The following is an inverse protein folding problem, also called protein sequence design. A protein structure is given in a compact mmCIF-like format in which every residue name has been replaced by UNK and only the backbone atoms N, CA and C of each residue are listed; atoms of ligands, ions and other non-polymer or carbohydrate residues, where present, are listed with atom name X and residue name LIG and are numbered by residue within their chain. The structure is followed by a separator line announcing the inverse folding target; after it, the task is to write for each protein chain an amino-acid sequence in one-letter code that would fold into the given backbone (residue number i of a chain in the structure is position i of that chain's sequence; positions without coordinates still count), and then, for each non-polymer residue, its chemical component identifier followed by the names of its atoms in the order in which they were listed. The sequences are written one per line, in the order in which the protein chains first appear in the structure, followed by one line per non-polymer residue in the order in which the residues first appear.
data_IF_968423902459
#
_entry.id   IF_968423902459
#
_cell.length_a   1.000
_cell.length_b   1.000
_cell.length_c   1.000
_cell.angle_alpha   90.00
_cell.angle_beta   90.00
_cell.angle_gamma   90.00
#
_symmetry.space_group_name_H-M   'P 1'
#
loop_
_entity.id
_entity.type
_entity.pdbx_description
1 polymer ?
#
# COMPACT_ATOMS: atom_id res chain seq x y z
N UNK A 1 22.21 18.29 -44.37
CA UNK A 1 22.68 18.48 -42.77
C UNK A 1 21.83 17.12 -42.45
N UNK A 2 22.24 16.25 -41.94
CA UNK A 2 21.78 15.01 -41.38
C UNK A 2 21.51 15.61 -39.94
N UNK A 3 20.97 15.88 -39.22
CA UNK A 3 21.06 15.65 -37.74
C UNK A 3 20.85 13.74 -37.35
N UNK A 4 21.64 13.72 -36.44
CA UNK A 4 21.87 12.21 -36.19
C UNK A 4 20.47 11.49 -35.91
N UNK A 5 20.17 10.52 -35.76
CA UNK A 5 18.78 10.14 -35.51
C UNK A 5 18.67 10.26 -34.16
N UNK A 6 19.59 10.54 -32.86
CA UNK A 6 19.71 10.24 -31.29
C UNK A 6 19.70 12.21 -31.54
N UNK A 7 20.08 12.99 -31.77
CA UNK A 7 19.80 14.07 -31.77
C UNK A 7 18.66 14.63 -32.37
N UNK A 8 17.83 14.44 -33.16
CA UNK A 8 16.37 14.38 -33.73
C UNK A 8 15.24 13.81 -32.66
N UNK A 9 15.80 12.95 -32.21
CA UNK A 9 14.49 12.48 -31.00
C UNK A 9 14.66 13.24 -29.69
N UNK A 10 15.69 13.49 -29.09
CA UNK A 10 15.92 14.78 -28.07
C UNK A 10 15.62 15.63 -28.56
N UNK A 11 15.50 16.20 -29.88
CA UNK A 11 14.99 17.74 -30.39
C UNK A 11 13.42 17.90 -30.05
N UNK A 12 12.54 16.63 -30.95
CA UNK A 12 11.60 16.39 -30.69
C UNK A 12 11.34 16.52 -29.14
N UNK A 13 11.25 15.60 -28.42
CA UNK A 13 10.71 15.56 -27.06
C UNK A 13 11.48 17.10 -26.66
N UNK A 14 12.16 17.89 -26.93
CA UNK A 14 12.57 19.15 -25.96
C UNK A 14 11.41 20.11 -26.68
N UNK A 15 11.06 19.81 -27.82
CA UNK A 15 10.19 21.16 -28.70
C UNK A 15 9.22 20.98 -27.88
N UNK A 16 8.49 19.87 -28.28
CA UNK A 16 7.47 19.22 -27.20
C UNK A 16 7.36 20.05 -25.27
N UNK A 17 8.19 19.36 -24.65
CA UNK A 17 8.25 20.02 -23.68
C UNK A 17 8.66 21.37 -23.70
N UNK A 18 9.09 22.54 -24.27
CA UNK A 18 8.72 23.63 -24.61
C UNK A 18 7.63 24.46 -24.78
N UNK A 19 6.63 23.31 -25.12
CA UNK A 19 5.53 24.28 -25.36
C UNK A 19 4.68 23.69 -24.15
N UNK A 20 5.11 22.68 -23.19
CA UNK A 20 3.63 22.70 -21.91
C UNK A 20 4.44 23.11 -20.94
N UNK A 21 5.58 23.95 -20.71
CA UNK A 21 6.08 24.90 -19.65
C UNK A 21 5.18 25.00 -18.42
N UNK A 22 5.24 24.49 -17.12
CA UNK A 22 4.37 25.10 -16.04
C UNK A 22 5.31 26.14 -15.28
N UNK A 23 4.46 26.68 -14.33
CA UNK A 23 5.34 27.52 -13.71
C UNK A 23 4.89 27.58 -12.33
N UNK A 24 3.16 26.90 -12.42
CA UNK A 24 2.41 27.02 -11.21
C UNK A 24 2.32 25.31 -10.76
N UNK A 25 2.14 25.05 -9.15
CA UNK A 25 1.94 23.66 -8.77
C UNK A 25 1.13 22.67 -9.35
N UNK A 26 0.18 23.33 -11.06
CA UNK A 26 -0.41 22.27 -11.64
C UNK A 26 0.79 21.46 -12.57
N UNK A 27 1.89 21.28 -12.76
CA UNK A 27 2.65 20.74 -13.08
C UNK A 27 2.49 19.05 -13.21
N UNK A 28 2.77 18.45 -14.07
CA UNK A 28 2.44 16.75 -14.32
C UNK A 28 3.27 16.72 -14.35
N UNK A 29 5.13 16.98 -14.42
CA UNK A 29 6.44 16.10 -14.68
C UNK A 29 6.95 17.42 -14.55
N UNK A 30 8.06 17.13 -13.63
CA UNK A 30 8.74 17.73 -13.14
C UNK A 30 10.68 17.36 -13.68
N UNK A 31 11.71 17.91 -13.56
CA UNK A 31 12.94 17.52 -13.18
C UNK A 31 13.64 18.48 -12.36
N UNK A 32 14.54 17.70 -11.79
CA UNK A 32 15.42 18.13 -10.96
C UNK A 32 16.53 19.53 -11.31
N UNK A 33 16.18 19.24 -13.50
CA UNK A 33 17.24 20.13 -13.90
C UNK A 33 16.66 20.48 -14.98
N UNK A 34 15.50 20.45 -15.56
CA UNK A 34 15.13 20.99 -16.67
C UNK A 34 13.57 21.50 -16.46
N UNK A 35 13.01 21.70 -15.30
CA UNK A 35 11.60 22.29 -15.05
C UNK A 35 10.62 21.72 -14.99
N UNK A 36 8.97 22.65 -15.09
CA UNK A 36 8.02 22.03 -14.66
C UNK A 36 7.27 22.04 -15.99
N UNK A 37 6.43 21.51 -15.93
CA UNK A 37 5.31 20.23 -17.32
C UNK A 37 3.75 20.56 -16.84
N UNK A 38 3.49 20.85 -18.03
CA UNK A 38 1.53 20.49 -17.67
C UNK A 38 1.27 19.54 -18.59
N UNK A 39 1.98 18.40 -18.82
CA UNK A 39 1.09 17.59 -20.32
C UNK A 39 -0.07 17.04 -19.93
N UNK A 40 -1.01 17.39 -20.53
CA UNK A 40 -2.37 16.47 -20.64
C UNK A 40 -2.98 14.97 -20.63
N UNK A 41 -3.65 14.17 -19.96
CA UNK A 41 -4.13 12.49 -20.57
C UNK A 41 -4.07 12.27 -21.76
N UNK A 42 -4.43 13.11 -22.66
CA UNK A 42 -4.90 13.30 -23.85
C UNK A 42 -3.31 13.29 -24.51
N UNK A 43 -2.33 13.68 -24.58
CA UNK A 43 -1.00 13.91 -24.45
C UNK A 43 -0.44 12.95 -24.18
N UNK A 44 -0.42 12.69 -23.16
CA UNK A 44 0.44 11.31 -22.70
C UNK A 44 0.75 10.06 -23.73
N UNK A 45 0.61 9.83 -24.75
CA UNK A 45 0.61 8.85 -25.79
C UNK A 45 1.78 8.98 -26.30
N UNK A 46 1.79 10.71 -27.05
CA UNK A 46 2.56 11.36 -27.36
C UNK A 46 3.93 11.32 -26.56
N UNK A 47 3.86 12.14 -25.57
CA UNK A 47 4.78 12.15 -24.80
C UNK A 47 5.56 11.19 -24.30
N UNK A 48 4.50 9.46 -24.32
CA UNK A 48 5.67 8.83 -24.19
C UNK A 48 6.50 8.00 -24.81
N UNK A 49 5.87 8.42 -26.32
CA UNK A 49 6.32 8.06 -27.40
C UNK A 49 7.58 8.56 -27.76
N UNK A 50 7.64 10.46 -27.26
CA UNK A 50 8.87 11.00 -27.28
C UNK A 50 10.23 11.02 -26.46
N UNK A 51 9.39 10.61 -25.21
CA UNK A 51 10.33 10.29 -24.08
C UNK A 51 10.64 9.17 -24.23
N UNK A 52 10.47 7.86 -24.98
CA UNK A 52 11.24 6.74 -25.45
C UNK A 52 11.77 6.92 -25.81
N UNK A 53 11.93 7.85 -27.11
CA UNK A 53 12.67 7.47 -28.25
C UNK A 53 14.08 8.65 -27.83
N UNK A 54 13.66 9.51 -26.58
CA UNK A 54 14.92 9.97 -26.10
C UNK A 54 16.10 9.01 -25.51
N UNK A 55 15.10 8.48 -24.53
CA UNK A 55 16.02 7.68 -23.27
C UNK A 55 16.78 6.40 -23.70
N UNK A 56 16.66 6.17 -24.74
CA UNK A 56 17.26 5.56 -25.70
C UNK A 56 18.91 5.81 -25.69
N UNK A 57 18.90 6.87 -25.75
CA UNK A 57 20.08 7.77 -26.40
C UNK A 57 20.83 8.60 -25.47
N UNK A 58 20.23 9.50 -24.57
CA UNK A 58 20.16 10.27 -23.61
C UNK A 58 19.70 10.24 -21.89
N UNK A 59 20.79 10.60 -20.87
CA UNK A 59 20.14 10.70 -19.84
C UNK A 59 18.74 11.85 -19.65
N UNK A 60 17.87 10.70 -18.70
CA UNK A 60 16.48 11.53 -18.43
C UNK A 60 16.29 11.84 -17.27
N UNK A 61 15.97 13.07 -17.08
CA UNK A 61 15.26 13.47 -15.50
C UNK A 61 14.54 13.94 -15.49
N UNK A 62 13.63 13.13 -15.76
CA UNK A 62 12.35 13.47 -15.60
C UNK A 62 11.31 12.90 -14.67
N UNK A 63 10.47 13.06 -14.03
CA UNK A 63 9.59 13.01 -12.93
C UNK A 63 8.30 12.91 -12.91
N UNK A 64 7.31 12.00 -13.24
CA UNK A 64 5.55 11.76 -13.09
C UNK A 64 4.92 12.38 -11.73
N UNK A 65 4.86 13.36 -11.83
CA UNK A 65 3.98 13.68 -10.49
C UNK A 65 2.26 13.58 -10.36
N UNK A 66 2.26 12.42 -9.22
CA UNK A 66 0.91 11.82 -9.08
C UNK A 66 0.11 13.35 -8.25
N UNK A 67 -1.17 13.04 -8.63
CA UNK A 67 -1.85 13.91 -8.02
C UNK A 67 -2.83 13.45 -6.63
N UNK A 68 -2.18 14.15 -6.05
CA UNK A 68 -2.28 13.41 -4.18
C UNK A 68 -3.59 13.17 -3.45
N UNK A 69 -5.02 13.85 -4.70
CA UNK A 69 -5.90 13.27 -4.58
C UNK A 69 -7.00 12.32 -5.63
N UNK A 70 -5.94 11.29 -6.33
CA UNK A 70 -6.31 10.53 -7.62
C UNK A 70 -5.94 9.19 -6.98
N UNK A 71 -7.05 8.03 -7.23
CA UNK A 71 -6.34 6.86 -6.85
C UNK A 71 -4.99 6.56 -7.84
N UNK A 72 -3.57 6.05 -7.59
CA UNK A 72 -2.20 5.42 -8.00
C UNK A 72 -2.08 4.01 -7.75
N UNK A 73 -0.79 3.53 -8.67
CA UNK A 73 -1.04 2.71 -8.48
C UNK A 73 -0.22 2.30 -7.53
N UNK A 74 -0.32 0.56 -6.61
CA UNK A 74 0.86 0.75 -5.09
C UNK A 74 2.59 0.71 -5.72
N UNK A 75 2.96 1.94 -5.09
CA UNK A 75 4.58 1.59 -5.34
C UNK A 75 4.95 1.94 -4.06
N UNK A 76 6.23 0.48 -3.17
CA UNK A 76 6.61 1.19 -2.24
C UNK A 76 8.23 0.93 -2.60
N UNK A 77 8.95 1.98 -2.04
CA UNK A 77 10.54 2.39 -2.20
C UNK A 77 10.94 1.50 -0.29
N UNK A 78 12.19 1.33 -0.66
CA UNK A 78 12.86 0.27 0.18
C UNK A 78 14.26 1.12 0.36
N UNK A 79 14.64 1.64 1.64
CA UNK A 79 15.65 2.55 1.67
C UNK A 79 16.68 2.22 3.22
N UNK A 80 17.52 1.53 3.05
CA UNK A 80 18.51 1.40 4.32
C UNK A 80 18.51 2.02 5.27
N UNK A 81 17.86 1.97 6.58
CA UNK A 81 18.46 3.07 7.83
C UNK A 81 19.76 3.05 7.76
N UNK A 82 21.06 2.63 7.25
CA UNK A 82 22.18 3.07 8.15
C UNK A 82 22.44 3.95 6.63
N UNK A 83 21.76 4.30 5.37
CA UNK A 83 21.84 5.30 4.59
C UNK A 83 21.72 6.65 4.40
N UNK A 84 20.48 6.28 6.15
CA UNK A 84 20.14 8.11 6.23
C UNK A 84 21.15 8.45 7.62
N UNK A 85 21.73 7.84 7.93
CA UNK A 85 23.17 7.70 9.05
C UNK A 85 24.06 7.79 8.65
N UNK A 86 24.56 9.12 8.47
CA UNK A 86 25.86 9.10 7.92
C UNK A 86 27.17 8.21 8.60
N UNK A 87 27.18 6.95 9.23
CA UNK A 87 28.25 5.93 9.68
C UNK A 87 28.25 5.16 8.59
N UNK A 88 29.40 4.48 8.85
CA UNK A 88 29.70 3.20 7.60
C UNK A 88 28.81 2.20 7.17
N UNK A 89 27.88 2.58 6.36
CA UNK A 89 26.84 1.39 5.41
C UNK A 89 27.61 -0.04 5.45
N UNK A 90 27.17 -0.73 6.43
CA UNK A 90 27.23 -2.23 6.15
C UNK A 90 26.26 -2.64 5.14
N UNK A 91 26.82 -2.72 3.48
CA UNK A 91 26.62 -3.03 2.30
C UNK A 91 25.89 -4.34 2.71
N UNK A 92 25.93 -5.34 3.48
CA UNK A 92 25.65 -6.96 3.58
C UNK A 92 24.41 -6.63 4.07
N UNK A 93 23.55 -5.97 4.76
CA UNK A 93 22.07 -5.95 5.51
C UNK A 93 21.35 -5.90 4.27
N UNK A 94 21.43 -5.93 2.70
CA UNK A 94 20.28 -5.95 1.97
C UNK A 94 20.71 -7.03 0.75
N UNK A 95 21.89 -7.15 0.32
CA UNK A 95 22.39 -8.18 -0.08
C UNK A 95 21.77 -9.58 0.46
N UNK A 96 21.63 -9.91 1.77
CA UNK A 96 21.16 -11.11 2.34
C UNK A 96 19.75 -10.74 2.81
N UNK A 97 19.02 -9.62 2.17
CA UNK A 97 17.16 -9.67 2.77
C UNK A 97 16.75 -10.00 1.87
N UNK A 98 16.18 -11.08 2.45
CA UNK A 98 14.97 -11.93 1.54
C UNK A 98 13.40 -10.90 1.34
N UNK A 99 14.37 -10.78 -0.51
CA UNK A 99 13.37 -10.23 -1.04
C UNK A 99 12.34 -11.16 -1.47
N UNK A 100 12.39 -12.19 -1.72
CA UNK A 100 11.36 -12.98 -2.40
C UNK A 100 9.86 -12.83 -1.16
N UNK A 101 10.53 -13.28 0.28
CA UNK A 101 9.23 -13.35 1.37
C UNK A 101 9.30 -11.68 1.64
N UNK A 102 9.46 -10.75 1.15
CA UNK A 102 8.89 -9.43 1.34
C UNK A 102 8.01 -9.11 0.45
N UNK A 103 8.28 -9.71 -1.05
CA UNK A 103 7.35 -9.47 -2.01
C UNK A 103 5.81 -10.78 -1.77
N UNK A 104 6.36 -11.92 -0.97
CA UNK A 104 5.00 -12.64 -0.47
C UNK A 104 4.22 -11.89 0.26
N UNK A 105 4.83 -11.18 1.29
CA UNK A 105 4.47 -10.33 2.42
C UNK A 105 3.76 -9.13 1.59
N UNK A 106 3.71 -8.28 1.23
CA UNK A 106 3.39 -7.34 0.32
C UNK A 106 2.24 -8.20 -0.15
N UNK A 107 2.51 -9.43 -1.13
CA UNK A 107 1.50 -9.90 -1.69
C UNK A 107 -0.18 -10.19 -0.94
N UNK A 108 0.22 -11.20 0.09
CA UNK A 108 -0.48 -11.41 0.83
C UNK A 108 -1.03 -10.31 1.94
N UNK A 109 -0.61 -9.53 1.71
CA UNK A 109 -1.39 -7.73 2.69
C UNK A 109 -2.20 -7.27 1.70
N UNK A 110 -1.65 -6.94 0.18
CA UNK A 110 -2.72 -6.44 -0.18
C UNK A 110 -3.97 -7.43 -0.85
N UNK A 111 -3.67 -8.67 -0.92
CA UNK A 111 -4.69 -9.60 -1.67
C UNK A 111 -5.29 -9.66 0.07
N UNK A 112 -5.20 -9.75 1.37
CA UNK A 112 -6.47 -9.49 2.35
C UNK A 112 -6.88 -8.19 2.36
N UNK A 113 -5.85 -7.13 1.69
CA UNK A 113 -6.55 -5.90 1.99
C UNK A 113 -8.09 -5.78 0.54
N UNK A 114 -7.87 -6.18 -0.88
CA UNK A 114 -8.61 -6.04 -2.25
C UNK A 114 -9.15 -7.32 -2.74
N UNK A 115 -8.81 -8.45 -2.19
CA UNK A 115 -9.46 -9.85 -2.17
C UNK A 115 -8.20 -10.43 -3.53
N UNK A 116 -8.54 -12.10 -3.32
CA UNK A 116 -7.55 -12.82 -4.28
C UNK A 116 -7.74 -13.01 -5.80
N UNK A 117 -8.77 -12.10 -6.58
CA UNK A 117 -8.92 -12.01 -8.05
C UNK A 117 -8.26 -11.09 -8.78
N UNK A 118 -7.42 -10.31 -8.14
CA UNK A 118 -6.56 -9.47 -8.74
C UNK A 118 -5.24 -9.46 -9.44
N UNK A 119 -4.54 -8.68 -10.05
CA UNK A 119 -3.59 -8.62 -11.01
C UNK A 119 -2.89 -8.21 -10.48
N UNK A 120 -1.99 -8.91 -9.63
CA UNK A 120 -0.77 -8.71 -8.63
C UNK A 120 0.64 -8.81 -9.55
N UNK A 121 0.43 -8.38 -10.45
CA UNK A 121 1.95 -8.23 -11.30
C UNK A 121 2.34 -6.94 -10.44
N UNK A 122 3.68 -7.79 -10.35
CA UNK A 122 5.09 -6.16 -10.37
C UNK A 122 6.01 -5.78 -10.51
N UNK A 123 6.70 -5.34 -10.67
CA UNK A 123 7.76 -4.73 -11.03
C UNK A 123 8.63 -4.22 -9.95
N UNK A 124 9.90 -5.13 -9.64
CA UNK A 124 10.95 -5.40 -8.49
C UNK A 124 12.20 -4.61 -9.37
N UNK A 125 12.12 -2.85 -8.52
CA UNK A 125 13.50 -1.92 -9.32
C UNK A 125 14.58 -2.16 -8.14
N UNK A 126 15.40 -1.45 -8.71
CA UNK A 126 17.13 -0.94 -8.22
C UNK A 126 17.80 -0.27 -8.15
N UNK A 127 18.01 1.00 -7.34
CA UNK A 127 18.57 1.53 -7.87
C UNK A 127 20.12 2.02 -6.92
N UNK A 128 21.32 1.82 -7.24
CA UNK A 128 22.60 2.64 -6.87
C UNK A 128 22.19 4.02 -6.14
N UNK A 129 22.52 3.83 -4.67
CA UNK A 129 22.57 5.89 -3.79
C UNK A 129 24.06 6.02 -4.53
N UNK A 130 23.73 6.87 -3.73
CA UNK A 130 25.06 7.50 -3.96
C UNK A 130 26.08 7.44 -2.71
N UNK A 131 25.52 6.77 -1.89
CA UNK A 131 26.38 6.49 -0.90
C UNK A 131 27.08 5.30 -0.65
N UNK A 132 26.84 4.63 -2.21
CA UNK A 132 27.67 3.43 -2.28
C UNK A 132 26.23 1.74 -1.79
N UNK A 133 25.01 1.99 -1.15
CA UNK A 133 24.49 1.51 -1.01
C UNK A 133 23.19 1.16 -2.25
N UNK A 134 22.01 0.75 -1.95
CA UNK A 134 20.95 0.05 -3.04
C UNK A 134 19.58 0.40 -2.51
N UNK A 135 18.53 1.25 -2.97
CA UNK A 135 17.39 1.38 -2.82
C UNK A 135 16.80 0.64 -3.78
N UNK A 136 15.43 0.09 -3.07
CA UNK A 136 14.57 -1.45 -3.84
C UNK A 136 13.37 -0.59 -4.11
N UNK A 137 12.85 -0.89 -5.30
CA UNK A 137 11.36 -0.65 -5.21
C UNK A 137 10.60 -1.57 -6.09
N UNK A 138 9.31 -1.64 -5.26
CA UNK A 138 8.03 -2.41 -5.82
C UNK A 138 7.06 -1.51 -6.33
N UNK A 139 6.51 -1.84 -7.44
CA UNK A 139 5.48 -0.78 -8.51
C UNK A 139 4.73 -2.12 -8.97
N UNK A 140 3.79 -2.04 -8.04
CA UNK A 140 2.29 -2.85 -8.23
C UNK A 140 1.36 -2.05 -9.28
N UNK A 141 1.37 -2.14 -10.71
CA UNK A 141 1.04 -1.19 -11.55
C UNK A 141 -0.54 -1.71 -11.58
N UNK A 142 -0.90 -2.30 -11.67
CA UNK A 142 -2.69 -2.87 -11.67
C UNK A 142 -3.61 -2.81 -10.20
N UNK A 143 -2.56 -2.20 -9.29
CA UNK A 143 -3.21 -2.14 -7.54
C UNK A 143 -3.78 -0.38 -7.66
N UNK A 144 -4.51 -0.52 -8.32
CA UNK A 144 -4.92 1.11 -8.55
C UNK A 144 -5.53 1.41 -7.36
N UNK A 145 -5.30 2.34 -5.98
CA UNK A 145 -5.94 2.87 -4.93
C UNK A 145 -6.13 4.06 -4.18
N UNK A 146 -6.46 4.46 -3.31
CA UNK A 146 -6.29 5.85 -2.91
C UNK A 146 -5.37 6.07 -2.04
N UNK A 147 -4.78 6.95 -2.15
CA UNK A 147 -3.81 6.95 -1.29
C UNK A 147 -3.40 6.62 0.20
N UNK A 148 -4.64 7.12 1.27
CA UNK A 148 -4.80 6.17 2.29
C UNK A 148 -4.44 4.55 2.82
N UNK A 149 -4.88 4.31 1.39
CA UNK A 149 -4.50 2.50 1.27
C UNK A 149 -3.01 2.20 1.14
N UNK A 150 -2.30 3.06 0.43
CA UNK A 150 -0.56 3.15 0.00
C UNK A 150 -0.38 3.08 2.06
N UNK A 151 -0.65 4.02 2.74
CA UNK A 151 0.31 4.43 3.87
C UNK A 151 -0.31 3.20 4.78
N UNK A 152 -1.69 2.63 4.87
CA UNK A 152 -1.84 1.56 5.78
C UNK A 152 -1.08 0.39 5.24
N UNK A 153 -0.78 0.01 3.94
CA UNK A 153 0.00 -1.22 3.98
C UNK A 153 1.74 -0.63 4.01
N UNK A 154 2.08 0.62 3.95
CA UNK A 154 3.39 0.71 4.77
C UNK A 154 3.67 0.54 5.64
N UNK A 155 2.25 1.14 6.62
CA UNK A 155 2.51 0.84 8.30
C UNK A 155 2.52 -0.27 8.72
N UNK A 156 1.93 -1.35 7.91
CA UNK A 156 2.31 -2.91 8.57
C UNK A 156 3.47 -3.36 8.11
N UNK A 157 4.11 -3.30 6.90
CA UNK A 157 5.45 -3.60 6.12
C UNK A 157 5.96 -2.43 7.71
N UNK A 158 6.35 -1.97 8.22
CA UNK A 158 7.11 -0.77 8.58
C UNK A 158 7.52 -1.49 10.35
N UNK A 159 6.08 -2.49 10.86
CA UNK A 159 6.30 -2.69 12.06
C UNK A 159 6.48 -4.44 11.94
N UNK A 160 7.28 -4.92 10.65
CA UNK A 160 8.00 -5.89 10.70
C UNK A 160 8.83 -6.04 9.80
N UNK A 161 9.58 -4.90 9.20
CA UNK A 161 10.82 -5.15 8.95
C UNK A 161 11.60 -4.16 9.98
N UNK A 162 12.76 -4.47 10.67
CA UNK A 162 13.70 -4.01 11.67
C UNK A 162 14.64 -3.62 9.97
N UNK A 163 15.07 -2.47 10.53
CA UNK A 163 16.34 -1.71 10.00
C UNK A 163 16.05 -1.31 8.43
N UNK A 164 14.68 -1.55 7.87
CA UNK A 164 14.33 -0.60 6.43
C UNK A 164 13.22 0.07 6.75
N UNK A 165 13.63 1.25 6.11
CA UNK A 165 13.14 2.54 5.66
C UNK A 165 12.05 2.37 4.72
N UNK A 166 10.72 2.32 5.10
CA UNK A 166 9.88 1.88 3.84
C UNK A 166 9.00 3.18 3.42
N UNK A 167 9.00 3.62 1.96
CA UNK A 167 8.14 5.25 1.59
C UNK A 167 7.81 5.13 0.61
N UNK A 168 6.24 5.10 0.44
CA UNK A 168 5.32 5.23 -0.49
C UNK A 168 5.81 6.30 -1.74
N UNK A 169 5.98 6.23 -3.23
CA UNK A 169 6.13 7.37 -4.50
C UNK A 169 5.36 8.03 -4.31
N UNK A 170 5.14 9.37 -3.96
CA UNK A 170 4.60 10.17 -4.82
C UNK A 170 5.04 10.54 -6.22
N UNK A 171 5.87 10.42 -6.52
CA UNK A 171 6.78 11.37 -7.61
C UNK A 171 7.84 10.18 -8.09
N UNK A 172 7.28 9.05 -9.08
CA UNK A 172 7.86 8.34 -9.52
C UNK A 172 8.98 8.69 -10.78
N UNK A 173 10.15 8.67 -10.49
CA UNK A 173 10.99 8.94 -12.22
C UNK A 173 10.41 7.70 -12.96
N UNK A 174 10.37 8.32 -14.17
CA UNK A 174 9.62 7.27 -15.52
C UNK A 174 11.16 6.38 -15.67
N UNK A 175 10.53 5.40 -16.70
CA UNK A 175 11.53 4.66 -17.01
C UNK A 175 12.96 5.48 -17.10
N UNK A 176 13.79 4.62 -17.09
CA UNK A 176 15.60 5.09 -17.18
C UNK A 176 15.81 6.67 -17.03
N UNK A 177 14.63 7.00 -16.06
CA UNK A 177 14.73 8.63 -15.61
C UNK A 177 15.85 8.86 -14.19
N UNK A 178 16.21 9.83 -13.50
CA UNK A 178 16.96 9.91 -12.37
C UNK A 178 16.76 10.97 -12.34
N UNK A 179 17.69 11.17 -10.58
CA UNK A 179 18.57 12.32 -10.62
C UNK A 179 19.90 13.06 -10.93
N UNK A 180 20.18 13.93 -11.37
CA UNK A 180 21.42 14.60 -11.67
C UNK A 180 22.79 13.40 -10.69
N UNK A 181 23.62 12.99 -11.30
CA UNK A 181 24.78 11.94 -10.60
C UNK A 181 23.87 11.05 -9.94
N UNK A 182 22.96 10.44 -9.91
CA UNK A 182 22.25 9.12 -9.52
C UNK A 182 21.85 8.27 -10.78
N UNK A 183 22.05 6.84 -10.64
CA UNK A 183 22.05 6.26 -11.39
C UNK A 183 20.34 5.95 -11.79
N UNK A 184 19.65 5.48 -12.80
CA UNK A 184 18.07 5.36 -13.08
C UNK A 184 18.09 3.84 -12.16
N UNK A 185 16.83 3.95 -11.83
CA UNK A 185 16.55 2.21 -11.44
C UNK A 185 16.86 1.32 -12.50
N UNK A 186 16.90 0.08 -12.43
CA UNK A 186 16.98 -1.43 -12.83
C UNK A 186 16.19 -2.06 -12.56
N UNK A 187 14.93 -2.43 -13.74
CA UNK A 187 14.39 -3.58 -13.22
C UNK A 187 15.56 -4.95 -13.32
N UNK A 188 15.22 -5.84 -11.95
CA UNK A 188 15.49 -6.96 -11.21
C UNK A 188 14.14 -7.75 -11.89
N UNK A 189 13.24 -7.82 -11.73
CA UNK A 189 12.23 -8.50 -12.21
C UNK A 189 10.85 -8.49 -12.61
N UNK A 190 10.22 -8.78 -13.24
CA UNK A 190 8.69 -8.61 -13.30
C UNK A 190 8.11 -9.83 -13.14
N UNK A 191 7.02 -9.95 -12.05
CA UNK A 191 6.06 -10.80 -11.86
C UNK A 191 5.09 -11.66 -13.03
N UNK A 192 4.70 -13.06 -13.44
CA UNK A 192 3.62 -13.47 -14.04
C UNK A 192 4.75 -13.69 -15.40
N UNK A 193 5.63 -14.31 -15.58
CA UNK A 193 6.50 -14.12 -16.61
C UNK A 193 6.42 -13.48 -17.79
N UNK A 194 5.97 -12.18 -17.44
CA UNK A 194 6.62 -11.07 -18.43
C UNK A 194 8.30 -10.71 -19.16
N UNK A 195 8.61 -11.50 -19.85
CA UNK A 195 10.10 -11.31 -20.45
C UNK A 195 10.02 -9.53 -20.56
N UNK A 196 10.44 -9.14 -19.96
CA UNK A 196 11.50 -7.63 -19.46
C UNK A 196 12.37 -7.50 -20.72
N UNK A 197 12.76 -8.27 -21.49
CA UNK A 197 13.60 -8.70 -22.25
C UNK A 197 13.32 -8.23 -23.50
N UNK A 198 12.45 -8.54 -23.80
CA UNK A 198 11.03 -8.35 -24.95
C UNK A 198 10.67 -6.99 -25.12
N UNK A 199 10.63 -6.45 -23.67
CA UNK A 199 9.41 -4.88 -23.66
C UNK A 199 10.29 -4.01 -24.35
N UNK A 200 9.42 -2.90 -25.26
CA UNK A 200 9.83 -1.92 -25.57
C UNK A 200 9.92 -1.06 -24.43
N UNK A 201 11.15 -0.07 -24.47
CA UNK A 201 11.06 1.27 -23.59
C UNK A 201 10.13 1.87 -23.05
N UNK A 202 8.77 2.11 -24.42
CA UNK A 202 7.60 2.55 -24.38
C UNK A 202 6.63 1.79 -23.87
N UNK A 203 6.93 0.73 -23.90
CA UNK A 203 5.80 -0.08 -22.86
C UNK A 203 6.35 -0.59 -21.76
N UNK A 204 7.21 -0.42 -21.12
CA UNK A 204 8.38 0.01 -19.63
C UNK A 204 7.90 0.98 -19.25
N UNK A 205 7.89 2.40 -19.78
CA UNK A 205 7.30 3.98 -19.42
C UNK A 205 5.89 3.57 -19.06
N UNK A 206 4.92 2.80 -20.28
CA UNK A 206 3.64 3.14 -19.69
C UNK A 206 3.10 2.38 -18.71
N UNK A 207 3.59 1.30 -18.32
CA UNK A 207 3.91 0.05 -17.34
C UNK A 207 4.10 0.60 -15.89
N UNK A 208 5.30 1.49 -16.10
CA UNK A 208 5.70 2.29 -14.91
C UNK A 208 4.92 4.07 -14.40
N UNK A 209 3.89 4.12 -15.58
CA UNK A 209 3.39 5.81 -15.25
C UNK A 209 2.17 5.49 -14.28
N UNK A 210 2.48 6.33 -13.40
CA UNK A 210 1.28 6.59 -12.47
C UNK A 210 -0.07 7.07 -12.61
N UNK A 211 0.02 7.87 -13.97
CA UNK A 211 -0.89 8.72 -14.67
C UNK A 211 -1.89 7.88 -15.32
N UNK A 212 -2.93 8.55 -15.84
CA UNK A 212 -4.68 8.07 -16.24
C UNK A 212 -4.77 6.30 -15.64
N UNK A 213 -4.14 5.84 -14.70
CA UNK A 213 -4.74 4.83 -14.34
C UNK A 213 -5.79 4.96 -13.40
N UNK A 214 -6.57 6.10 -13.01
CA UNK A 214 -7.99 6.00 -11.79
C UNK A 214 -8.83 5.16 -12.45
N UNK A 215 -9.04 5.15 -13.62
CA UNK A 215 -9.73 4.10 -14.15
C UNK A 215 -10.22 2.44 -13.60
N UNK A 216 -9.16 2.08 -13.27
CA UNK A 216 -8.52 0.98 -12.88
C UNK A 216 -8.93 0.97 -11.42
N UNK A 217 -9.01 1.86 -10.79
CA UNK A 217 -9.08 2.13 -9.54
C UNK A 217 -10.11 0.88 -8.69
N UNK A 218 -9.02 -0.06 -7.56
CA UNK A 218 -9.91 -0.36 -6.74
C UNK A 218 -10.24 -0.24 -5.42
N UNK A 219 -11.46 -0.50 -5.13
CA UNK A 219 -12.19 -0.57 -3.73
C UNK A 219 -11.32 -1.60 -3.02
N UNK A 220 -11.00 -1.36 -1.43
CA UNK A 220 -10.66 -2.32 -0.68
C UNK A 220 -11.75 -2.98 -0.86
N UNK A 221 -11.54 -4.36 0.65
CA UNK A 221 -12.32 -4.77 0.72
C UNK A 221 -13.11 -4.56 1.57
N UNK A 222 -14.27 -4.33 1.98
CA UNK A 222 -14.68 -3.78 2.72
C UNK A 222 -14.88 -3.60 4.39
N UNK A 223 -14.01 -2.93 4.77
CA UNK A 223 -13.68 -2.75 6.30
C UNK A 223 -12.11 -2.80 6.40
N UNK A 224 -11.47 -3.11 5.11
CA UNK A 224 -10.01 -2.95 4.94
C UNK A 224 -8.82 -1.56 5.99
N UNK A 225 -9.83 -0.35 5.15
CA UNK A 225 -9.73 0.49 6.06
C UNK A 225 -9.39 0.60 7.66
N UNK A 226 -10.21 -0.38 8.38
CA UNK A 226 -10.00 -0.73 9.98
C UNK A 226 -8.87 -1.34 10.03
N UNK A 227 -8.31 -2.10 8.96
CA UNK A 227 -6.63 -2.48 9.90
C UNK A 227 -6.01 -1.50 9.71
N UNK A 228 -6.40 -0.52 10.43
CA UNK A 228 -5.43 0.50 10.88
C UNK A 228 -4.07 0.27 12.40
N UNK A 229 -3.21 -0.34 11.82
CA UNK A 229 -2.42 -0.02 13.26
C UNK A 229 -2.47 1.19 13.94
N UNK A 230 -2.58 1.62 14.94
CA UNK A 230 -2.61 3.03 15.77
C UNK A 230 -1.11 3.65 15.81
N UNK A 231 -1.56 4.77 15.53
CA UNK A 231 -0.03 5.97 15.39
C UNK A 231 -0.43 6.00 16.90
N UNK A 232 -1.19 6.26 17.84
CA UNK A 232 -1.63 6.34 19.41
C UNK A 232 -1.99 5.41 20.10
N UNK A 233 -1.51 5.87 21.43
CA UNK A 233 -1.65 4.90 22.49
C UNK A 233 -2.99 5.46 23.25
N UNK A 234 -4.06 5.52 23.17
CA UNK A 234 -5.70 5.72 23.78
C UNK A 234 -5.62 4.88 25.12
N UNK A 235 -6.25 5.88 26.43
CA UNK A 235 -6.46 4.97 27.52
C UNK A 235 -7.55 4.19 27.91
N UNK A 236 -7.58 3.54 28.38
CA UNK A 236 -9.33 2.43 28.38
C UNK A 236 -10.50 3.61 29.16
N UNK A 237 -9.93 4.47 30.01
CA UNK A 237 -11.33 5.39 30.06
C UNK A 237 -11.78 6.14 28.44
N UNK A 238 -10.71 6.77 28.29
CA UNK A 238 -11.17 7.25 26.99
C UNK A 238 -11.74 6.71 25.51
N UNK A 239 -12.46 5.36 26.11
CA UNK A 239 -12.86 4.80 25.07
C UNK A 239 -14.40 5.10 24.54
N UNK A 240 -15.36 5.06 23.87
CA UNK A 240 -16.62 5.56 23.41
C UNK A 240 -17.35 4.00 24.46
N UNK A 241 -18.09 4.70 24.59
CA UNK A 241 -19.23 3.67 25.38
C UNK A 241 -20.17 3.19 24.18
N UNK A 242 -20.46 1.63 23.86
CA UNK A 242 -21.08 1.05 22.77
C UNK A 242 -22.20 0.34 23.21
N UNK A 243 -23.44 0.40 22.26
CA UNK A 243 -24.44 -0.74 22.71
C UNK A 243 -24.11 -1.51 21.74
N UNK A 244 -23.71 -2.92 21.86
CA UNK A 244 -23.51 -4.23 20.40
C UNK A 244 -25.16 -4.50 20.94
N UNK A 245 -25.28 -4.93 19.24
CA UNK A 245 -26.23 -6.20 19.02
C UNK A 245 -25.65 -7.49 19.58
N UNK A 246 -26.46 -8.27 20.03
CA UNK A 246 -25.53 -9.70 20.11
C UNK A 246 -26.04 -10.53 19.61
N UNK A 247 -26.75 -10.59 17.89
CA UNK A 247 -27.03 -11.27 17.32
C UNK A 247 -25.95 -11.06 16.19
N UNK A 248 -26.23 -9.73 15.56
CA UNK A 248 -24.95 -8.99 14.94
C UNK A 248 -23.94 -9.51 15.18
N UNK A 249 -23.34 -9.30 16.51
CA UNK A 249 -22.08 -10.09 16.90
C UNK A 249 -21.95 -11.59 16.82
N UNK A 250 -22.82 -12.32 17.04
CA UNK A 250 -22.77 -13.82 17.15
C UNK A 250 -22.48 -14.31 15.60
N UNK A 251 -23.54 -13.47 14.76
CA UNK A 251 -23.29 -13.80 13.74
C UNK A 251 -22.03 -13.58 12.67
N UNK A 252 -20.93 -12.01 12.87
CA UNK A 252 -20.29 -12.31 12.63
C UNK A 252 -18.95 -12.99 12.94
N UNK A 253 -18.99 -13.65 14.00
CA UNK A 253 -18.38 -14.48 14.69
C UNK A 253 -18.19 -15.79 14.05
N UNK A 254 -19.63 -15.85 13.73
CA UNK A 254 -20.03 -17.41 13.04
C UNK A 254 -19.09 -17.45 11.57
N UNK A 255 -19.09 -16.53 10.59
CA UNK A 255 -18.15 -15.82 9.86
C UNK A 255 -17.16 -16.05 9.88
N UNK A 256 -16.19 -15.42 10.89
CA UNK A 256 -15.15 -15.87 11.23
C UNK A 256 -14.60 -16.97 11.61
N UNK A 257 -13.89 -17.66 10.60
CA UNK A 257 -13.20 -19.23 9.98
C UNK A 257 -11.97 -19.17 11.45
N UNK A 258 -12.98 -20.57 11.74
CA UNK A 258 -12.20 -21.48 13.01
C UNK A 258 -10.71 -21.42 13.31
N UNK A 259 -9.87 -21.25 11.78
CA UNK A 259 -8.49 -21.64 11.41
C UNK A 259 -7.71 -20.74 11.80
N UNK A 260 -8.70 -18.80 11.91
CA UNK A 260 -7.73 -17.78 12.66
C UNK A 260 -7.16 -18.08 13.42
N UNK A 261 -7.95 -18.80 14.64
CA UNK A 261 -7.98 -19.39 16.28
C UNK A 261 -6.68 -19.74 16.56
N UNK A 262 -6.30 -20.53 15.44
CA UNK A 262 -4.70 -21.56 15.64
C UNK A 262 -3.36 -20.89 15.22
N UNK A 263 -3.70 -19.34 14.35
CA UNK A 263 -2.33 -18.48 14.21
C UNK A 263 -2.34 -18.20 15.32
N UNK A 264 -0.85 -18.32 16.15
CA UNK A 264 -0.62 -17.37 17.16
C UNK A 264 -0.97 -15.61 17.51
N UNK A 265 -0.74 -15.27 15.79
CA UNK A 265 -0.64 -13.71 15.84
C UNK A 265 -2.16 -13.54 15.52
N UNK A 266 -2.52 -14.02 14.52
CA UNK A 266 -4.20 -13.90 14.39
C UNK A 266 -4.92 -13.71 15.94
N UNK A 267 -4.80 -14.93 16.46
CA UNK A 267 -5.08 -15.08 18.33
C UNK A 267 -5.26 -14.12 18.84
N UNK A 268 -3.98 -13.25 18.68
CA UNK A 268 -3.48 -12.08 19.64
C UNK A 268 -4.82 -10.98 19.18
N UNK A 269 -4.63 -10.88 17.92
CA UNK A 269 -5.40 -9.45 16.77
C UNK A 269 -7.33 -9.85 17.35
N UNK A 270 -7.67 -11.35 17.25
CA UNK A 270 -8.68 -11.59 17.88
C UNK A 270 -8.90 -10.93 19.34
N UNK A 271 -8.29 -12.00 20.34
CA UNK A 271 -8.21 -11.25 21.64
C UNK A 271 -8.36 -10.18 22.22
N UNK A 272 -7.53 -9.42 21.09
CA UNK A 272 -7.60 -7.62 21.37
C UNK A 272 -8.39 -7.42 20.88
N UNK A 273 -9.26 -7.45 20.06
CA UNK A 273 -11.29 -6.94 19.53
C UNK A 273 -11.78 -7.17 20.75
N UNK A 274 -12.01 -8.28 21.01
CA UNK A 274 -13.25 -9.06 22.03
C UNK A 274 -12.88 -8.51 22.92
N UNK A 275 -11.72 -8.21 24.11
CA UNK A 275 -11.21 -7.31 25.27
C UNK A 275 -11.86 -5.78 24.75
N UNK A 276 -11.52 -5.69 23.57
CA UNK A 276 -12.26 -3.87 23.38
C UNK A 276 -13.45 -4.01 23.24
N UNK A 277 -14.67 -5.01 22.40
CA UNK A 277 -15.85 -4.96 22.71
C UNK A 277 -16.17 -5.45 24.34
N UNK A 278 -15.69 -6.29 24.70
CA UNK A 278 -15.67 -5.80 26.57
C UNK A 278 -15.93 -4.96 27.11
N UNK A 279 -14.90 -3.86 27.22
CA UNK A 279 -14.65 -2.72 27.74
C UNK A 279 -15.18 -1.74 27.33
N UNK A 280 -15.86 -1.23 25.88
CA UNK A 280 -16.69 -0.21 25.62
C UNK A 280 -17.96 -0.89 25.40
N UNK A 281 -18.58 -2.34 25.55
CA UNK A 281 -19.94 -2.17 25.84
C UNK A 281 -20.74 -2.02 27.03
N UNK A 282 -21.92 -1.27 27.18
CA UNK A 282 -22.61 -0.83 27.83
C UNK A 282 -23.88 -1.98 27.48
N UNK A 283 -24.09 -3.21 26.97
CA UNK A 283 -24.98 -4.32 26.85
C UNK A 283 -24.39 -5.05 27.65
N UNK A 284 -24.92 -5.63 29.17
CA UNK A 284 -24.25 -6.53 29.81
C UNK A 284 -24.71 -7.25 29.70
N UNK A 285 -25.89 -8.06 28.61
CA UNK A 285 -26.06 -9.41 28.14
C UNK A 285 -25.42 -10.42 27.10
N UNK A 286 -24.08 -8.96 26.70
CA UNK A 286 -23.00 -9.56 25.72
C UNK A 286 -21.81 -9.55 26.72
N UNK A 287 -21.45 -10.88 27.30
CA UNK A 287 -20.17 -11.55 27.87
C UNK A 287 -19.51 -11.83 26.81
N UNK A 288 -18.69 -11.15 25.92
CA UNK A 288 -17.62 -10.56 25.09
C UNK A 288 -16.44 -11.87 25.88
N UNK A 289 -16.15 -12.18 26.97
CA UNK A 289 -15.22 -12.70 27.09
C UNK A 289 -15.44 -14.50 27.55
N UNK A 290 -16.96 -14.80 27.87
CA UNK A 290 -17.35 -15.85 27.65
C UNK A 290 -17.52 -16.14 25.89
N UNK A 291 -17.68 -15.43 24.84
CA UNK A 291 -17.40 -15.57 23.60
C UNK A 291 -15.99 -15.88 23.34
N UNK A 292 -15.28 -15.20 23.61
CA UNK A 292 -14.02 -15.54 23.32
C UNK A 292 -13.24 -16.84 23.80
N UNK A 293 -13.59 -16.70 25.21
CA UNK A 293 -13.47 -18.00 25.29
C UNK A 293 -13.97 -19.53 24.65
N UNK A 294 -14.99 -19.43 24.15
CA UNK A 294 -15.62 -20.49 23.53
C UNK A 294 -14.77 -20.59 21.85
N UNK A 295 -14.23 -19.59 21.71
CA UNK A 295 -13.88 -19.16 20.62
C UNK A 295 -12.24 -19.60 20.45
N UNK A 296 -11.62 -19.76 21.61
CA UNK A 296 -10.36 -19.61 21.54
C UNK A 296 -9.59 -21.32 21.55
N UNK A 297 -10.11 -22.22 21.87
CA UNK A 297 -10.16 -23.58 22.01
C UNK A 297 -8.91 -24.13 22.78
N UNK A 298 -8.02 -24.63 22.15
CA UNK A 298 -7.10 -25.54 23.52
C UNK A 298 -5.88 -24.27 23.37
N UNK A 299 -6.05 -22.50 23.01
CA UNK A 299 -4.86 -21.68 23.62
C UNK A 299 -5.09 -20.89 25.21
N UNK A 300 -4.36 -21.48 25.92
CA UNK A 300 -4.15 -20.98 27.46
C UNK A 300 -4.39 -19.72 27.16
N UNK A 301 -5.16 -18.59 26.96
CA UNK A 301 -4.93 -17.26 26.95
C UNK A 301 -5.89 -16.79 28.18
N UNK A 302 -5.77 -17.03 29.31
CA UNK A 302 -6.57 -16.50 30.50
C UNK A 302 -5.40 -15.38 31.22
N UNK A 303 -3.74 -15.52 30.78
CA UNK A 303 -3.13 -14.71 30.79
C UNK A 303 -3.03 -13.57 30.00
N UNK A 304 -3.10 -13.88 28.50
CA UNK A 304 -3.31 -12.86 27.50
C UNK A 304 -4.66 -12.24 27.98
N UNK A 305 -5.57 -12.29 27.58
CA UNK A 305 -6.83 -11.76 28.50
C UNK A 305 -6.50 -10.35 29.53
N UNK A 306 -5.66 -10.76 30.64
CA UNK A 306 -5.26 -9.76 30.97
C UNK A 306 -4.65 -8.97 30.92
N UNK A 307 -3.38 -9.13 29.82
CA UNK A 307 -2.61 -8.40 29.88
C UNK A 307 -3.29 -7.17 28.11
N UNK A 308 -4.98 -7.28 27.66
CA UNK A 308 -5.03 -6.72 27.04
C UNK A 308 -5.41 -5.28 27.34
N UNK A 309 -5.55 -4.96 28.83
CA UNK A 309 -5.18 -3.41 29.08
C UNK A 309 -4.12 -2.59 28.43
N UNK A 310 -3.34 -3.47 28.53
CA UNK A 310 -1.90 -3.44 27.61
C UNK A 310 -1.85 -2.82 26.45
N UNK A 311 -2.66 -3.77 25.76
CA UNK A 311 -2.78 -3.84 24.14
C UNK A 311 -3.42 -2.91 23.43
N UNK A 312 -3.81 -1.83 24.21
CA UNK A 312 -4.14 -0.66 23.59
C UNK A 312 -3.86 -0.15 22.21
N UNK A 313 -2.02 -0.39 21.83
CA UNK A 313 -1.62 -0.05 20.80
C UNK A 313 -1.78 -0.55 19.99
N UNK A 314 -2.83 -1.25 19.36
CA UNK A 314 -3.07 -1.68 18.24
C UNK A 314 -4.90 -1.50 17.40
N UNK A 315 -5.23 -0.33 18.06
CA UNK A 315 -6.91 -0.04 16.96
C UNK A 315 -7.61 -0.68 16.78
N UNK A 316 -7.82 -2.03 17.03
CA UNK A 316 -8.49 -3.45 16.71
C UNK A 316 -9.41 -3.44 17.69
N UNK A 317 -10.77 -2.92 16.86
CA UNK A 317 -11.74 -2.42 17.44
C UNK A 317 -12.87 -3.68 16.65
N UNK A 318 -14.45 -3.26 16.98
CA UNK A 318 -15.31 -3.69 16.62
C UNK A 318 -15.16 -4.29 15.03
N UNK A 319 -15.01 -3.10 14.24
CA UNK A 319 -14.87 -2.49 13.09
C UNK A 319 -13.99 -3.33 12.45
N UNK A 320 -12.72 -4.07 13.11
CA UNK A 320 -11.59 -5.11 12.70
C UNK A 320 -12.46 -6.10 12.44
N UNK A 321 -13.16 -6.19 13.33
CA UNK A 321 -14.34 -8.05 13.49
C UNK A 321 -15.00 -8.12 12.15
N UNK A 322 -15.70 -6.47 11.75
CA UNK A 322 -16.11 -6.96 10.67
C UNK A 322 -15.42 -6.98 9.11
N UNK A 323 -14.28 -6.59 9.37
CA UNK A 323 -13.43 -7.25 8.03
C UNK A 323 -12.94 -8.53 8.51
N UNK A 324 -12.69 -9.13 9.48
CA UNK A 324 -12.50 -10.42 9.59
C UNK A 324 -13.79 -11.54 9.13
N UNK A 325 -14.26 -11.47 9.22
CA UNK A 325 -15.89 -12.12 8.98
C UNK A 325 -15.92 -11.53 8.02
N UNK A 326 -15.63 -10.73 6.89
CA UNK A 326 -15.77 -10.44 5.31
C UNK A 326 -15.08 -11.13 4.59
N UNK A 327 -13.26 -11.24 4.79
CA UNK A 327 -12.34 -11.62 4.30
C UNK A 327 -12.95 -13.33 4.35
N UNK A 328 -13.45 -14.07 5.72
CA UNK A 328 -13.47 -15.31 5.69
C UNK A 328 -14.40 -15.82 5.54
N UNK A 329 -15.89 -15.22 5.07
CA UNK A 329 -16.88 -15.44 4.47
C UNK A 329 -17.29 -14.32 3.71
N UNK A 330 -17.09 -13.74 2.66
CA UNK A 330 -17.48 -12.73 2.11
C UNK A 330 -19.21 -12.90 1.52
N UNK A 331 -19.47 -13.76 1.01
CA UNK A 331 -20.92 -14.49 0.84
C UNK A 331 -22.08 -14.26 1.31
N UNK A 332 -21.37 -14.91 3.32
CA UNK A 332 -22.50 -14.72 4.05
C UNK A 332 -22.53 -13.02 4.42
N UNK A 333 -21.16 -12.47 4.30
CA UNK A 333 -20.85 -11.42 5.20
C UNK A 333 -22.25 -10.25 4.18
N UNK A 334 -22.19 -10.69 2.63
CA UNK A 334 -22.95 -9.45 1.91
C UNK A 334 -24.42 -9.88 2.44
N UNK A 335 -24.79 -10.89 2.14
CA UNK A 335 -26.21 -11.65 2.41
C UNK A 335 -26.74 -10.84 3.85
N UNK A 336 -25.77 -10.71 5.02
CA UNK A 336 -26.21 -10.72 6.38
C UNK A 336 -26.11 -9.18 6.78
N UNK A 337 -24.93 -8.72 6.35
CA UNK A 337 -24.29 -6.94 6.86
C UNK A 337 -24.48 -6.26 5.87
N UNK A 338 -24.59 -6.21 4.26
CA UNK A 338 -24.93 -5.03 3.42
C UNK A 338 -26.21 -5.67 3.02
N UNK A 339 -26.82 -6.18 3.06
CA UNK A 339 -29.12 -5.61 3.11
C UNK A 339 -29.41 -5.56 4.57
N UNK A 340 -28.75 -5.41 5.56
CA UNK A 340 -29.43 -5.18 6.70
C UNK A 340 -29.02 -4.09 7.13
N UNK A 341 -29.69 -2.57 6.85
CA UNK A 341 -29.89 -1.55 7.58
C UNK A 341 -29.12 -1.36 8.91
N UNK A 342 -29.55 -1.93 9.45
CA UNK A 342 -29.56 -1.64 11.25
C UNK A 342 -27.92 -2.05 11.48
N UNK A 343 -27.32 -2.38 10.70
CA UNK A 343 -25.79 -2.83 10.51
C UNK A 343 -25.10 -1.63 9.77
N UNK A 344 -25.39 -1.07 8.71
CA UNK A 344 -24.89 -0.11 8.06
C UNK A 344 -24.95 1.18 8.93
N UNK A 345 -25.70 1.45 9.82
CA UNK A 345 -25.68 2.49 10.21
C UNK A 345 -24.82 2.63 11.40
N UNK A 346 -25.21 1.23 12.34
CA UNK A 346 -24.17 1.44 13.53
C UNK A 346 -22.64 1.86 12.91
N UNK A 347 -22.06 1.21 11.51
CA UNK A 347 -20.50 1.54 11.14
C UNK A 347 -20.24 3.09 10.73
N UNK A 348 -21.74 4.05 10.31
CA UNK A 348 -21.82 4.99 9.67
C UNK A 348 -21.45 6.35 10.93
N UNK A 349 -22.18 5.84 12.13
CA UNK A 349 -22.31 6.89 13.00
C UNK A 349 -20.82 6.77 13.81
N UNK A 350 -19.99 6.65 13.31
CA UNK A 350 -18.33 6.91 13.35
C UNK A 350 -17.66 8.15 12.49
N UNK A 351 -18.48 8.58 11.41
CA UNK A 351 -18.14 9.71 10.42
C UNK A 351 -18.93 10.66 10.55
N UNK A 352 -19.85 11.07 11.40
CA UNK A 352 -20.43 12.42 12.04
C UNK A 352 -19.63 13.03 12.87
N UNK A 353 -19.04 13.19 13.98
CA UNK A 353 -18.08 13.24 15.18
C UNK A 353 -16.77 14.52 14.68
#
# INVERSE_FOLDING_TARGET
MHCSVKHAANYQLMKFLKSHICKDDSYTHTSTIQGQWHISNNELPEFYTLYSNAAQYFPMYIVEKSETKKPMPMIFEFTPYDSLHENEFDGNIFDNFDWTSMVEKIISIITGMFGHGRDFTYVFLSQENICGGRNFCFHFPYIVCEQIHHIMVQNILKNETQNVAISYVIDPHLYLSTSKHVKPYKIIKVSNDLDIQKMSIYALVNLLSVRNKHHLAIQPLRGAEFYSYPEKIIKVEDLPKINYDKKVIETLLKMIGKNRMSCGRTFRQMTVIFHYCHTTNINKDIDFYKIWKKCRGTFSGKHMWKYCNNFLRYDLNITSLYYYAHIDDPILFEKTVDLNPAFRDMLLQKNEK
#
